data_IF_037333657640
#
_entry.id   IF_037333657640
#
_cell.length_a   1.000
_cell.length_b   1.000
_cell.length_c   1.000
_cell.angle_alpha   90.00
_cell.angle_beta   90.00
_cell.angle_gamma   90.00
#
_symmetry.space_group_name_H-M   'P 1'
#
loop_
_entity.id
_entity.type
_entity.pdbx_description
1 polymer ?
#
# COMPACT_ATOMS: atom_id res chain seq x y z
N UNK A 1 -14.19 22.09 -4.80
CA UNK A 1 -13.76 20.87 -4.08
C UNK A 1 -12.90 20.68 -2.78
N UNK A 2 -13.84 20.01 -1.69
CA UNK A 2 -12.47 20.10 -0.43
C UNK A 2 -11.13 19.64 -0.81
N UNK A 3 -10.41 19.52 0.08
CA UNK A 3 -9.15 18.77 -0.35
C UNK A 3 -9.34 17.61 0.93
N UNK A 4 -8.85 16.58 0.42
CA UNK A 4 -8.68 15.25 1.51
C UNK A 4 -8.29 15.71 2.58
N UNK A 5 -7.07 16.61 2.88
CA UNK A 5 -6.79 17.24 4.54
C UNK A 5 -8.01 18.12 4.88
N UNK A 6 -9.39 18.46 4.34
CA UNK A 6 -9.93 19.27 4.64
C UNK A 6 -11.05 18.18 5.59
N UNK A 7 -11.20 16.97 5.36
CA UNK A 7 -11.75 16.12 5.97
C UNK A 7 -11.78 15.75 7.52
N UNK A 8 -12.58 15.40 8.19
CA UNK A 8 -12.61 14.68 9.91
C UNK A 8 -11.86 13.20 8.92
N UNK A 9 -11.01 12.83 10.13
CA UNK A 9 -10.61 11.26 9.84
C UNK A 9 -11.69 10.94 9.60
N UNK A 10 -11.44 9.73 8.40
CA UNK A 10 -12.10 8.77 7.73
C UNK A 10 -11.51 8.01 7.38
N UNK A 11 -11.64 6.28 6.98
CA UNK A 11 -11.14 5.37 6.42
C UNK A 11 -12.34 4.49 5.64
N UNK A 12 -12.15 4.37 4.54
CA UNK A 12 -12.83 3.42 3.35
C UNK A 12 -11.83 1.86 3.30
N UNK A 13 -12.70 0.97 3.91
CA UNK A 13 -12.01 -0.52 3.89
C UNK A 13 -13.41 -1.34 3.31
N UNK A 14 -12.62 -2.15 2.08
CA UNK A 14 -14.03 -3.20 1.11
C UNK A 14 -14.93 -2.07 1.07
N UNK A 15 -16.20 -2.32 1.46
CA UNK A 15 -17.36 -1.86 1.11
C UNK A 15 -17.69 -0.73 2.63
N UNK A 16 -17.14 -0.97 3.19
CA UNK A 16 -17.07 0.20 4.37
C UNK A 16 -16.58 1.59 4.76
N UNK A 17 -17.16 2.58 4.91
CA UNK A 17 -16.82 3.98 5.35
C UNK A 17 -16.78 3.70 6.61
N UNK A 18 -15.98 4.43 7.46
CA UNK A 18 -15.85 4.48 8.76
C UNK A 18 -14.95 5.90 9.29
N UNK A 19 -15.96 6.29 10.38
CA UNK A 19 -15.78 7.68 10.67
C UNK A 19 -16.16 8.07 12.05
N UNK A 20 -15.79 9.15 12.54
CA UNK A 20 -15.84 9.53 13.82
C UNK A 20 -14.87 8.78 14.65
N UNK A 21 -13.52 9.18 14.44
CA UNK A 21 -12.09 8.44 14.19
C UNK A 21 -12.39 8.41 16.19
N UNK A 22 -12.17 7.50 16.73
CA UNK A 22 -12.20 7.77 18.90
C UNK A 22 -10.80 6.98 19.07
N UNK A 23 -10.25 6.10 18.26
CA UNK A 23 -8.82 5.82 18.91
C UNK A 23 -7.53 4.95 18.02
N UNK A 24 -6.36 5.50 18.22
CA UNK A 24 -5.42 5.69 17.15
C UNK A 24 -4.04 5.09 18.27
N UNK A 25 -3.86 3.56 17.83
CA UNK A 25 -2.54 2.80 18.80
C UNK A 25 -1.66 2.11 17.46
N UNK A 26 -0.34 1.66 18.20
CA UNK A 26 0.21 1.17 17.34
C UNK A 26 0.25 -0.45 17.86
N UNK A 27 -0.10 -0.57 19.33
CA UNK A 27 -0.23 -1.68 20.11
C UNK A 27 -1.43 -2.53 19.23
N UNK A 28 -0.71 -3.57 19.37
CA UNK A 28 -1.62 -4.67 18.63
C UNK A 28 -3.02 -5.51 19.59
N UNK A 29 -3.04 -5.19 20.49
CA UNK A 29 -3.22 -5.86 21.69
C UNK A 29 -4.64 -5.28 21.87
N UNK A 30 -5.10 -4.05 21.46
CA UNK A 30 -6.29 -3.41 20.70
C UNK A 30 -7.21 -3.72 19.92
N UNK A 31 -6.61 -4.92 19.23
CA UNK A 31 -7.31 -5.97 18.54
C UNK A 31 -8.16 -7.10 19.85
N UNK A 32 -8.08 -7.16 20.65
CA UNK A 32 -8.23 -8.27 21.77
C UNK A 32 -9.52 -7.49 22.11
N UNK A 33 -10.01 -6.15 22.13
CA UNK A 33 -11.19 -5.22 22.36
C UNK A 33 -12.00 -5.83 21.28
N UNK A 34 -13.18 -4.87 21.62
CA UNK A 34 -14.42 -4.56 20.80
C UNK A 34 -14.58 -3.23 19.98
N UNK A 35 -15.34 -3.44 18.71
CA UNK A 35 -15.55 -2.54 17.66
C UNK A 35 -14.71 -2.53 16.58
N UNK A 36 -15.05 -1.58 15.74
CA UNK A 36 -14.10 -1.56 14.20
C UNK A 36 -12.77 -1.24 14.47
N UNK A 37 -12.19 -1.91 13.93
CA UNK A 37 -10.54 -1.36 13.60
C UNK A 37 -9.93 -0.93 11.73
N UNK A 38 -9.32 0.22 11.73
CA UNK A 38 -8.84 0.15 10.35
C UNK A 38 -7.54 -0.35 10.61
N UNK A 39 -6.88 -1.20 9.92
CA UNK A 39 -5.24 -1.24 9.98
C UNK A 39 -4.86 -1.30 8.73
N UNK A 40 -3.30 -0.34 9.43
CA UNK A 40 -2.30 -0.36 7.99
C UNK A 40 -0.98 -1.03 8.35
N UNK A 41 -0.54 -1.40 8.17
CA UNK A 41 0.53 -2.60 8.24
C UNK A 41 2.16 -1.99 7.17
N UNK A 42 2.60 -0.82 7.21
CA UNK A 42 3.67 -0.72 6.39
C UNK A 42 4.85 -1.81 6.13
N UNK A 43 5.70 -1.77 5.22
CA UNK A 43 7.27 -2.50 4.98
C UNK A 43 7.84 -2.14 6.44
N UNK A 44 8.51 -1.08 6.70
CA UNK A 44 9.51 -0.38 7.28
C UNK A 44 9.07 0.66 8.00
N UNK A 45 8.09 0.66 9.22
CA UNK A 45 7.70 1.24 10.01
C UNK A 45 6.48 0.63 10.79
N UNK A 46 6.31 0.92 12.14
CA UNK A 46 4.99 0.97 13.30
C UNK A 46 3.52 0.54 12.89
N UNK A 47 2.55 -0.24 13.09
CA UNK A 47 1.61 -0.60 12.53
C UNK A 47 0.80 0.51 12.84
N UNK A 48 -0.84 0.79 12.38
CA UNK A 48 -1.30 1.99 12.80
C UNK A 48 -2.88 1.57 12.97
N UNK A 49 -3.16 1.59 14.08
CA UNK A 49 -4.49 0.89 14.37
C UNK A 49 -5.49 2.10 15.00
N UNK A 50 -6.44 2.26 13.97
CA UNK A 50 -7.46 3.70 14.17
C UNK A 50 -8.65 2.93 13.82
N UNK A 51 -9.23 3.24 15.34
CA UNK A 51 -11.09 2.71 15.75
C UNK A 51 -11.56 3.51 15.66
N UNK A 52 -12.81 3.73 15.03
CA UNK A 52 -13.77 4.72 14.23
C UNK A 52 -15.54 3.54 14.96
N UNK A 53 -16.11 4.86 15.59
CA UNK A 53 -17.47 4.59 16.05
C UNK A 53 -18.83 4.75 15.32
N UNK A 54 -18.41 4.99 14.20
CA UNK A 54 -19.95 4.54 12.87
C UNK A 54 -19.10 3.82 11.58
N UNK A 55 -19.74 3.05 11.54
CA UNK A 55 -19.24 2.07 10.19
C UNK A 55 -20.36 1.78 9.42
N UNK A 56 -20.92 1.92 8.26
CA UNK A 56 -22.01 2.21 7.21
C UNK A 56 -21.46 1.35 5.74
N UNK A 57 -22.28 1.20 5.08
CA UNK A 57 -21.61 0.60 3.94
C UNK A 57 -21.03 2.24 3.16
N UNK A 58 -19.77 1.72 2.92
CA UNK A 58 -19.30 2.53 1.79
C UNK A 58 -20.26 2.84 0.28
N UNK A 59 -20.66 4.01 -0.30
CA UNK A 59 -21.20 4.32 -1.13
C UNK A 59 -19.88 4.33 -2.70
N UNK A 60 -20.69 2.78 -3.19
CA UNK A 60 -19.34 2.93 -4.06
C UNK A 60 -19.08 4.38 -5.78
N UNK A 61 -18.14 4.65 -5.04
CA UNK A 61 -17.26 5.55 -6.21
C UNK A 61 -16.70 5.04 -7.24
N UNK A 62 -17.39 5.17 -8.62
CA UNK A 62 -16.45 4.62 -9.47
C UNK A 62 -15.23 5.59 -10.03
N UNK A 63 -15.03 6.78 -9.37
CA UNK A 63 -13.89 7.64 -9.98
C UNK A 63 -14.39 8.15 -11.12
N UNK A 64 -13.48 9.50 -11.28
CA UNK A 64 -13.05 9.21 -12.90
C UNK A 64 -11.96 7.99 -13.35
N UNK A 65 -12.74 7.85 -14.70
CA UNK A 65 -11.84 6.74 -15.20
C UNK A 65 -10.59 7.04 -15.22
N UNK A 66 -10.14 5.90 -14.85
CA UNK A 66 -8.20 6.01 -14.99
C UNK A 66 -7.44 5.85 -16.37
N UNK A 67 -6.67 6.96 -16.02
CA UNK A 67 -6.20 7.42 -17.74
C UNK A 67 -4.92 7.10 -17.02
N UNK A 68 -4.19 5.61 -17.61
CA UNK A 68 -2.91 5.53 -17.22
C UNK A 68 -1.60 6.74 -17.95
N UNK A 69 -0.39 6.52 -17.47
CA UNK A 69 0.44 7.33 -18.07
C UNK A 69 0.24 7.02 -19.57
N UNK A 70 0.75 7.66 -20.27
CA UNK A 70 0.92 7.34 -21.73
C UNK A 70 2.47 6.77 -22.14
N UNK A 71 2.06 5.55 -23.40
CA UNK A 71 2.62 4.41 -23.18
C UNK A 71 4.45 4.80 -23.97
N UNK A 72 4.76 5.97 -24.59
CA UNK A 72 5.36 6.70 -24.77
C UNK A 72 5.89 7.38 -23.76
N UNK A 73 5.22 7.77 -22.80
CA UNK A 73 6.17 8.17 -21.64
C UNK A 73 7.52 7.32 -20.89
N UNK A 74 7.18 6.09 -21.04
CA UNK A 74 7.67 5.52 -20.31
C UNK A 74 9.16 5.21 -21.08
N UNK A 75 10.38 5.09 -20.61
CA UNK A 75 11.47 4.81 -20.55
C UNK A 75 12.17 3.63 -20.09
N UNK A 76 13.33 2.67 -20.65
CA UNK A 76 13.62 1.98 -20.24
C UNK A 76 15.44 2.79 -19.57
N UNK A 77 15.79 2.28 -18.57
CA UNK A 77 17.14 2.47 -18.38
C UNK A 77 18.18 1.45 -18.96
N UNK A 78 17.59 0.25 -19.19
CA UNK A 78 18.34 -0.60 -19.87
C UNK A 78 17.71 -1.19 -21.12
N UNK A 79 18.55 -1.67 -22.03
CA UNK A 79 17.93 -2.42 -23.12
C UNK A 79 17.83 -3.66 -22.82
N UNK A 80 17.58 -4.05 -23.28
CA UNK A 80 17.09 -6.21 -23.58
C UNK A 80 18.34 -6.65 -23.16
N UNK A 81 19.35 -6.37 -24.40
CA UNK A 81 20.39 -7.28 -24.05
C UNK A 81 21.47 -6.87 -22.52
N UNK A 82 21.67 -5.61 -22.36
CA UNK A 82 22.15 -5.12 -21.29
C UNK A 82 21.61 -5.61 -20.04
N UNK A 83 20.03 -5.53 -20.10
CA UNK A 83 19.43 -6.76 -18.50
C UNK A 83 19.54 -8.16 -18.73
N UNK A 84 20.10 -8.86 -19.37
CA UNK A 84 20.10 -10.19 -20.18
C UNK A 84 21.46 -10.71 -19.52
N UNK A 85 22.54 -9.49 -19.72
CA UNK A 85 23.94 -9.13 -19.52
C UNK A 85 23.42 -9.55 -17.77
N UNK A 86 23.44 -8.64 -17.17
CA UNK A 86 23.35 -8.32 -15.97
C UNK A 86 22.80 -9.67 -15.19
N UNK A 87 21.52 -10.27 -15.51
CA UNK A 87 21.18 -11.64 -15.47
C UNK A 87 21.73 -12.99 -15.17
N UNK A 88 23.07 -12.75 -16.27
CA UNK A 88 23.28 -13.62 -16.60
C UNK A 88 25.02 -13.61 -15.67
N UNK A 89 25.12 -12.59 -15.04
CA UNK A 89 26.25 -11.98 -13.84
C UNK A 89 25.86 -12.76 -13.06
N UNK A 90 24.31 -12.20 -12.44
CA UNK A 90 23.52 -12.51 -11.48
C UNK A 90 23.87 -14.18 -11.10
N UNK A 91 23.31 -15.10 -12.02
CA UNK A 91 23.25 -16.91 -11.91
C UNK A 91 24.32 -16.75 -12.14
N UNK A 92 25.99 -16.17 -12.16
CA UNK A 92 27.09 -16.98 -11.94
C UNK A 92 27.74 -16.64 -10.84
N UNK A 93 27.10 -15.52 -10.33
CA UNK A 93 27.44 -15.21 -8.80
C UNK A 93 26.69 -15.82 -7.39
N UNK A 94 25.44 -16.48 -7.97
CA UNK A 94 24.94 -17.46 -7.57
C UNK A 94 25.16 -18.88 -7.44
N UNK A 95 25.51 -19.31 -8.71
CA UNK A 95 26.12 -20.73 -8.94
C UNK A 95 27.70 -20.98 -8.06
N UNK A 96 28.03 -19.38 -7.90
CA UNK A 96 29.52 -19.38 -7.00
C UNK A 96 29.22 -19.75 -5.97
N UNK A 97 28.03 -19.42 -5.66
CA UNK A 97 28.14 -19.31 -4.22
C UNK A 97 28.11 -17.86 -3.27
N UNK A 98 28.59 -16.91 -3.71
CA UNK A 98 28.75 -15.59 -3.41
C UNK A 98 27.44 -14.81 -3.24
N UNK A 99 26.25 -14.86 -3.53
CA UNK A 99 24.84 -15.13 -2.73
C UNK A 99 24.10 -15.30 -3.11
N UNK A 100 22.87 -15.58 -2.56
CA UNK A 100 21.39 -16.62 -2.62
C UNK A 100 20.46 -16.08 -3.94
N UNK A 101 20.12 -14.86 -3.53
CA UNK A 101 19.72 -13.88 -4.58
C UNK A 101 19.59 -12.15 -4.69
N UNK A 102 19.52 -11.67 -5.83
CA UNK A 102 19.63 -10.43 -5.72
C UNK A 102 18.36 -10.33 -6.43
N UNK A 103 18.90 -8.47 -6.22
CA UNK A 103 16.80 -7.97 -6.58
C UNK A 103 17.18 -7.12 -7.66
#
# INVERSE_FOLDING_TARGET
MARLADQPPLAVVGERLCTDLTDVTDDPACLEGEGFWAVVVPYDAPPTFARFATVRPARPWRGPRWVGPARDAWSSSLDRAAFEAGVRTIRVAIEAGDVYQVN
#
